data_IF_908998420267
#
_entry.id   IF_908998420267
#
_cell.length_a   1.000
_cell.length_b   1.000
_cell.length_c   1.000
_cell.angle_alpha   90.00
_cell.angle_beta   90.00
_cell.angle_gamma   90.00
#
_symmetry.space_group_name_H-M   'P 1'
#
loop_
_entity.id
_entity.type
_entity.pdbx_description
1 polymer ?
#
# COMPACT_ATOMS: atom_id res chain seq x y z
N UNK A 1 -44.09 2.03 -11.26
CA UNK A 1 -43.20 1.49 -11.77
C UNK A 1 -42.20 2.59 -11.46
N UNK A 2 -42.52 3.85 -11.60
CA UNK A 2 -41.16 4.99 -11.52
C UNK A 2 -40.60 5.38 -10.11
N UNK A 3 -41.33 4.87 -9.64
CA UNK A 3 -40.79 5.14 -7.54
C UNK A 3 -39.92 4.43 -7.25
N UNK A 4 -39.84 3.11 -7.92
CA UNK A 4 -38.94 2.10 -7.79
C UNK A 4 -37.69 1.80 -8.53
N UNK A 5 -37.46 2.77 -8.90
CA UNK A 5 -36.14 2.75 -9.77
C UNK A 5 -35.40 4.11 -8.96
N UNK A 6 -36.05 5.09 -8.28
CA UNK A 6 -35.11 6.12 -7.33
C UNK A 6 -34.73 5.33 -5.93
N UNK A 7 -35.53 4.24 -5.90
CA UNK A 7 -34.57 3.90 -4.46
C UNK A 7 -33.60 2.69 -4.53
N UNK A 8 -33.55 2.32 -5.73
CA UNK A 8 -32.56 1.44 -6.42
C UNK A 8 -31.09 2.00 -6.53
N UNK A 9 -31.10 3.57 -6.93
CA UNK A 9 -30.37 4.29 -7.46
C UNK A 9 -29.84 5.28 -5.93
N UNK A 10 -30.40 5.37 -4.90
CA UNK A 10 -30.02 5.96 -3.78
C UNK A 10 -28.66 5.16 -2.87
N UNK A 11 -29.00 3.70 -2.88
CA UNK A 11 -28.03 1.92 -2.27
C UNK A 11 -27.10 2.13 -2.98
N UNK A 12 -26.87 2.90 -3.53
CA UNK A 12 -25.23 2.13 -4.69
C UNK A 12 -24.59 3.60 -4.03
N UNK A 13 -24.69 4.52 -3.56
CA UNK A 13 -23.59 5.69 -3.39
C UNK A 13 -23.06 5.92 -1.98
N UNK A 14 -23.10 4.62 -1.20
CA UNK A 14 -22.31 4.13 -0.22
C UNK A 14 -21.36 3.07 -0.17
N UNK A 15 -20.95 2.86 -1.48
CA UNK A 15 -19.45 2.34 -1.46
C UNK A 15 -18.44 2.97 -0.52
N UNK A 16 -17.83 2.00 0.50
CA UNK A 16 -16.83 2.83 1.41
C UNK A 16 -15.40 3.28 0.20
N UNK A 17 -15.10 4.64 -0.27
CA UNK A 17 -13.97 4.52 -1.23
C UNK A 17 -12.67 3.64 -0.14
N UNK A 18 -12.35 2.57 -0.62
CA UNK A 18 -11.07 1.49 -0.49
C UNK A 18 -9.90 3.08 -0.05
N UNK A 19 -9.87 3.71 1.57
CA UNK A 19 -8.64 4.24 1.60
C UNK A 19 -7.31 3.30 2.38
N UNK A 20 -6.07 4.11 2.46
CA UNK A 20 -5.27 3.36 3.08
C UNK A 20 -5.50 3.48 4.48
N UNK A 21 -5.65 2.53 5.00
CA UNK A 21 -5.35 2.42 6.49
C UNK A 21 -4.40 1.93 6.98
N UNK A 22 -4.17 2.95 7.76
CA UNK A 22 -2.89 3.06 8.32
C UNK A 22 -2.83 2.76 10.38
N UNK A 23 -2.37 1.54 10.39
CA UNK A 23 -2.56 1.00 11.92
C UNK A 23 -1.08 1.21 13.11
N UNK A 24 -0.35 1.81 12.72
CA UNK A 24 0.78 2.69 13.30
C UNK A 24 2.05 3.25 12.68
N UNK A 25 1.99 4.47 13.22
CA UNK A 25 2.95 5.09 12.51
C UNK A 25 4.42 5.50 13.43
N UNK A 26 5.32 4.72 12.80
CA UNK A 26 6.54 5.20 13.56
C UNK A 26 7.86 6.32 12.94
N UNK A 27 8.19 6.64 13.48
CA UNK A 27 9.70 7.92 12.98
C UNK A 27 10.02 7.09 11.39
N UNK A 28 10.18 8.25 10.57
CA UNK A 28 10.28 7.78 9.11
C UNK A 28 11.57 7.25 9.21
N UNK A 29 11.97 6.55 8.41
CA UNK A 29 13.43 6.13 8.26
C UNK A 29 13.93 7.11 7.57
N UNK A 30 15.46 6.84 7.65
CA UNK A 30 16.58 7.43 7.13
C UNK A 30 16.35 7.99 5.27
N UNK A 31 16.50 8.89 4.71
CA UNK A 31 16.17 8.96 2.97
C UNK A 31 16.60 8.01 1.88
N UNK A 32 17.77 8.01 2.72
CA UNK A 32 18.60 6.52 1.98
C UNK A 32 18.08 5.12 2.16
N UNK A 33 17.52 4.70 3.38
CA UNK A 33 16.80 3.39 4.12
C UNK A 33 16.53 2.77 2.89
N UNK A 34 17.29 1.64 2.47
CA UNK A 34 16.72 0.69 2.05
C UNK A 34 15.23 -0.23 2.20
N UNK A 35 14.21 -0.08 1.60
CA UNK A 35 13.31 -0.39 1.12
C UNK A 35 12.81 -2.29 0.80
N UNK A 36 12.58 -3.34 0.84
CA UNK A 36 12.49 -4.30 0.29
C UNK A 36 10.89 -4.18 -0.14
N UNK A 37 10.92 -4.68 -1.63
CA UNK A 37 9.75 -4.78 -2.21
C UNK A 37 9.35 -6.52 -2.38
N UNK A 38 8.48 -7.04 -1.92
CA UNK A 38 8.07 -8.46 -1.80
C UNK A 38 6.59 -8.72 -2.63
N UNK A 39 6.52 -9.76 -3.53
CA UNK A 39 5.57 -10.11 -4.60
C UNK A 39 5.43 -11.38 -4.34
N UNK A 40 4.21 -11.14 -4.35
CA UNK A 40 3.82 -12.85 -3.61
C UNK A 40 3.69 -13.32 -2.22
N UNK A 41 4.46 -13.19 -1.71
CA UNK A 41 5.43 -13.83 -0.79
C UNK A 41 5.35 -13.17 0.70
N UNK A 42 5.05 -13.42 1.82
CA UNK A 42 5.69 -12.82 2.98
C UNK A 42 6.55 -13.33 3.10
N UNK A 43 7.76 -11.94 4.09
CA UNK A 43 9.26 -12.12 4.46
C UNK A 43 8.93 -13.23 5.54
N UNK A 44 9.62 -14.29 5.74
CA UNK A 44 9.88 -15.20 6.32
C UNK A 44 9.89 -14.57 8.44
N UNK A 45 10.38 -13.59 8.33
CA UNK A 45 11.10 -13.24 9.02
C UNK A 45 9.56 -12.17 10.44
N UNK A 46 9.86 -11.97 11.45
CA UNK A 46 8.53 -11.61 12.09
C UNK A 46 8.25 -10.07 11.72
N UNK A 47 7.42 -9.80 11.42
CA UNK A 47 6.62 -8.42 11.52
C UNK A 47 5.76 -7.79 11.54
N UNK A 48 5.64 -6.52 12.02
CA UNK A 48 4.80 -5.61 12.28
C UNK A 48 4.06 -5.14 11.09
N UNK A 49 2.72 -5.34 11.08
CA UNK A 49 2.41 -3.95 9.72
C UNK A 49 1.66 -2.84 10.31
N UNK A 50 2.19 -2.17 9.14
CA UNK A 50 1.94 -0.43 9.17
C UNK A 50 1.21 0.15 8.86
N UNK A 51 0.51 -0.62 7.94
CA UNK A 51 -0.56 -0.06 6.88
C UNK A 51 -0.58 -0.33 5.40
N UNK A 52 -1.88 -0.18 4.53
CA UNK A 52 -1.70 -0.26 3.20
C UNK A 52 -1.25 1.34 3.15
N UNK A 53 -1.04 1.15 1.61
CA UNK A 53 -0.27 2.44 0.97
C UNK A 53 -0.69 1.91 -0.12
N UNK A 54 -1.52 3.10 -0.57
CA UNK A 54 -1.68 3.76 -2.22
C UNK A 54 -0.59 3.99 -3.23
N UNK A 55 -0.55 3.77 -4.63
CA UNK A 55 0.09 4.38 -5.24
C UNK A 55 -0.51 5.10 -6.31
N UNK A 56 -1.74 5.44 -6.09
CA UNK A 56 -2.61 5.66 -6.47
C UNK A 56 -2.19 7.26 -7.12
N UNK A 57 -2.89 8.53 -8.22
CA UNK A 57 -2.32 9.29 -8.47
C UNK A 57 -1.65 9.27 -9.78
N UNK A 58 -1.10 8.23 -10.04
CA UNK A 58 -0.18 8.06 -10.87
C UNK A 58 -0.82 7.79 -12.44
N UNK A 59 -0.82 7.96 -13.54
CA UNK A 59 -1.88 7.92 -14.74
C UNK A 59 -1.37 6.18 -14.94
N UNK A 60 -1.92 5.51 -15.89
CA UNK A 60 -1.93 3.97 -16.10
C UNK A 60 -0.82 4.30 -17.31
N UNK A 61 -0.27 6.05 -17.38
CA UNK A 61 1.06 5.90 -18.46
C UNK A 61 2.28 6.00 -17.38
N UNK A 62 2.32 5.75 -16.00
CA UNK A 62 3.91 6.06 -15.45
C UNK A 62 4.27 4.64 -15.69
N UNK A 63 5.84 4.41 -15.32
CA UNK A 63 7.05 3.24 -15.43
C UNK A 63 6.35 2.41 -14.06
N UNK A 64 6.57 1.43 -14.44
CA UNK A 64 6.60 0.61 -12.91
C UNK A 64 7.54 0.86 -11.73
N UNK A 65 9.05 1.15 -11.85
CA UNK A 65 9.42 2.27 -11.48
C UNK A 65 9.10 3.07 -10.84
N UNK A 66 8.68 4.09 -11.42
CA UNK A 66 7.98 4.97 -10.84
C UNK A 66 7.00 4.99 -9.84
N UNK A 67 6.25 3.74 -9.78
CA UNK A 67 5.30 3.58 -8.91
C UNK A 67 5.78 2.72 -7.74
N UNK A 68 6.91 1.60 -8.07
CA UNK A 68 8.02 1.57 -6.85
C UNK A 68 8.25 2.34 -6.21
N UNK A 69 9.02 3.76 -6.40
CA UNK A 69 9.63 4.71 -5.90
C UNK A 69 8.84 5.45 -5.20
N UNK A 70 7.24 5.73 -5.53
CA UNK A 70 6.55 6.02 -4.92
C UNK A 70 5.80 5.42 -3.79
N UNK A 71 6.31 3.69 -3.94
CA UNK A 71 6.01 2.48 -2.80
C UNK A 71 7.07 2.50 -1.37
N UNK A 72 8.06 2.52 -2.08
CA UNK A 72 9.68 2.97 -1.32
C UNK A 72 8.90 4.31 -0.22
N UNK A 73 8.84 5.20 -1.39
CA UNK A 73 9.16 6.50 -0.34
C UNK A 73 8.02 6.86 0.85
N UNK A 74 6.70 6.42 0.89
CA UNK A 74 5.36 6.17 1.41
C UNK A 74 5.94 5.09 2.61
N UNK A 75 6.74 4.65 2.08
CA UNK A 75 6.93 3.01 2.99
C UNK A 75 8.29 3.30 4.15
N UNK A 76 8.59 4.27 3.70
CA UNK A 76 10.05 5.10 4.68
C UNK A 76 9.00 6.58 5.61
N UNK A 77 8.06 6.81 4.91
CA UNK A 77 7.14 7.89 5.74
C UNK A 77 6.80 7.13 6.99
N UNK A 78 6.24 5.96 6.88
CA UNK A 78 5.52 5.38 7.78
C UNK A 78 6.71 4.68 8.82
N UNK A 79 7.79 4.52 8.55
CA UNK A 79 8.40 3.92 9.32
C UNK A 79 9.12 2.67 9.14
N UNK A 80 8.48 1.74 7.87
CA UNK A 80 8.60 0.24 7.44
C UNK A 80 9.89 0.16 6.84
N UNK A 81 10.24 -0.96 6.95
CA UNK A 81 11.72 -1.80 6.77
C UNK A 81 11.55 -2.00 5.03
N UNK A 82 9.88 -2.80 4.67
CA UNK A 82 9.47 -3.72 3.45
C UNK A 82 8.38 -3.09 3.04
N UNK A 83 7.97 -3.26 2.11
CA UNK A 83 6.51 -3.48 1.54
C UNK A 83 6.20 -4.60 0.67
N UNK A 84 5.29 -5.43 1.11
CA UNK A 84 4.07 -6.37 0.27
C UNK A 84 3.33 -6.00 -0.58
N UNK A 85 3.55 -6.17 -2.15
CA UNK A 85 2.35 -6.02 -2.84
C UNK A 85 1.41 -6.68 -3.01
N UNK A 86 -0.09 -5.81 -2.99
CA UNK A 86 -1.66 -6.08 -2.36
C UNK A 86 -2.21 -6.43 -3.48
N UNK A 87 -2.18 -5.16 -4.36
CA UNK A 87 -2.85 -4.88 -5.93
C UNK A 87 -1.76 -4.36 -6.93
N UNK A 88 -1.74 -5.03 -7.72
CA UNK A 88 -1.05 -4.81 -9.27
C UNK A 88 -2.22 -4.96 -10.32
N UNK A 89 -2.11 -3.89 -11.15
CA UNK A 89 -2.46 -3.89 -12.60
C UNK A 89 -1.51 -3.99 -13.65
N UNK A 90 -1.27 -5.41 -14.42
CA UNK A 90 -0.93 -5.87 -14.80
C UNK A 90 0.71 -6.49 -14.53
N UNK A 91 1.65 -5.78 -14.24
CA UNK A 91 3.54 -5.08 -13.57
C UNK A 91 3.21 -4.40 -12.70
N UNK A 92 2.20 -3.13 -12.78
CA UNK A 92 1.90 -2.01 -12.31
C UNK A 92 1.71 -2.33 -10.72
N UNK A 93 2.16 -1.86 -9.61
CA UNK A 93 1.93 -1.94 -8.03
C UNK A 93 0.68 -1.02 -8.10
N UNK A 94 -0.51 -1.35 -7.54
CA UNK A 94 -1.18 -0.36 -7.28
C UNK A 94 -1.63 0.11 -6.00
N UNK A 95 -1.59 -0.52 -4.97
CA UNK A 95 -0.91 -0.76 -3.57
C UNK A 95 -0.32 -1.65 -2.90
N UNK A 96 0.10 -1.34 -1.45
CA UNK A 96 1.22 -2.49 -0.78
C UNK A 96 1.12 -2.13 0.59
N UNK A 97 1.01 -3.42 1.02
CA UNK A 97 1.42 -3.57 2.71
C UNK A 97 2.38 -2.92 3.33
N UNK A 98 3.06 -1.79 4.13
CA UNK A 98 3.87 -1.37 4.67
C UNK A 98 4.19 -2.39 5.85
N UNK A 99 5.57 -3.19 6.29
CA UNK A 99 5.84 -3.71 7.52
C UNK A 99 7.07 -3.57 8.08
N UNK A 100 7.38 -3.67 9.10
CA UNK A 100 8.66 -3.13 10.04
C UNK A 100 9.12 -4.47 10.51
N UNK A 101 10.37 -5.06 10.67
CA UNK A 101 11.26 -6.08 10.72
C UNK A 101 11.05 -5.87 12.70
N UNK A 102 10.49 -7.03 13.46
CA UNK A 102 10.85 -6.71 14.75
C UNK A 102 11.99 -7.07 15.06
N UNK A 103 12.38 -8.25 14.22
CA UNK A 103 13.79 -9.08 14.28
C UNK A 103 14.67 -8.03 13.76
N UNK A 104 16.04 -7.69 14.20
CA UNK A 104 17.26 -6.73 13.94
C UNK A 104 17.96 -7.47 12.59
N UNK A 105 18.04 -8.66 13.21
CA UNK A 105 18.58 -9.25 12.00
C UNK A 105 18.21 -9.78 10.70
N UNK A 106 16.70 -8.99 10.61
CA UNK A 106 16.19 -9.21 9.27
C UNK A 106 15.93 -7.86 8.72
N UNK A 107 17.18 -6.67 8.71
CA UNK A 107 16.72 -5.31 8.81
C UNK A 107 17.95 -5.48 7.45
N UNK A 108 19.21 -6.43 7.10
CA UNK A 108 19.92 -5.96 6.65
C UNK A 108 19.02 -6.68 4.74
#
# INVERSE_FOLDING_TARGET
MKRVLILVVALTACSPRPGSTIFDQLPPQAPNHPIRIYQDTRPECPVEELGEVNVGGQGVFSSTEAALAVLRAKSRELGGDAAVLVTEFGRFPMSGVVIRFTNPQCQY
#
